data_IF_108279754639
#
_entry.id   IF_108279754639
#
_cell.length_a   1.000
_cell.length_b   1.000
_cell.length_c   1.000
_cell.angle_alpha   90.00
_cell.angle_beta   90.00
_cell.angle_gamma   90.00
#
_symmetry.space_group_name_H-M   'P 1'
#
loop_
_entity.id
_entity.type
_entity.pdbx_description
1 polymer ?
#
# COMPACT_ATOMS: atom_id res chain seq x y z
N UNK A 1 8.50 7.71 -32.47
CA UNK A 1 7.92 8.63 -32.79
C UNK A 1 6.24 8.43 -32.75
N UNK A 2 5.54 7.69 -32.82
CA UNK A 2 4.39 6.96 -32.63
C UNK A 2 4.05 6.94 -31.25
N UNK A 3 4.77 6.20 -30.28
CA UNK A 3 4.52 6.00 -28.90
C UNK A 3 4.94 7.62 -28.67
N UNK A 4 5.54 8.76 -29.00
CA UNK A 4 5.41 10.07 -28.34
C UNK A 4 4.33 10.60 -28.39
N UNK A 5 3.26 10.36 -29.97
CA UNK A 5 2.35 11.00 -30.10
C UNK A 5 1.33 10.19 -29.28
N UNK A 6 1.30 9.13 -29.27
CA UNK A 6 0.06 8.42 -28.64
C UNK A 6 0.53 9.36 -26.72
N UNK A 7 1.47 9.56 -26.11
CA UNK A 7 1.80 9.91 -25.09
C UNK A 7 1.17 11.14 -24.72
N UNK A 8 1.24 12.37 -25.84
CA UNK A 8 0.97 13.16 -26.17
C UNK A 8 -0.66 13.43 -26.04
N UNK A 9 -1.55 12.41 -26.55
CA UNK A 9 -2.84 12.61 -26.54
C UNK A 9 -3.40 11.98 -25.80
N UNK A 10 -2.72 10.88 -25.03
CA UNK A 10 -3.82 10.14 -23.48
C UNK A 10 -3.33 11.71 -22.03
N UNK A 11 -2.16 12.36 -22.34
CA UNK A 11 -1.94 13.55 -21.60
C UNK A 11 -3.08 14.77 -22.14
N UNK A 12 -4.26 14.31 -22.83
CA UNK A 12 -5.05 15.63 -22.96
C UNK A 12 -4.98 16.72 -24.07
N UNK A 13 -4.03 16.51 -24.51
CA UNK A 13 -2.83 17.47 -26.02
C UNK A 13 -4.36 18.02 -26.64
N UNK A 14 -5.34 16.84 -27.11
CA UNK A 14 -6.04 17.01 -28.53
C UNK A 14 -7.44 17.91 -27.37
N UNK A 15 -7.46 17.77 -26.32
CA UNK A 15 -8.64 18.59 -25.77
C UNK A 15 -8.54 20.22 -25.55
N UNK A 16 -9.65 20.92 -25.57
CA UNK A 16 -10.05 22.64 -25.63
C UNK A 16 -10.86 22.63 -24.76
N UNK A 17 -10.90 24.09 -24.28
CA UNK A 17 -11.85 24.75 -23.17
C UNK A 17 -11.72 24.66 -22.20
N UNK A 18 -13.31 24.02 -22.04
CA UNK A 18 -13.56 23.42 -20.42
C UNK A 18 -13.28 22.39 -20.19
N UNK A 19 -13.08 21.47 -21.56
CA UNK A 19 -12.44 20.01 -20.96
C UNK A 19 -11.03 19.96 -20.85
N UNK A 20 -10.37 20.80 -21.24
CA UNK A 20 -8.74 20.55 -21.05
C UNK A 20 -8.75 20.94 -19.57
N UNK A 21 -9.31 22.16 -19.32
CA UNK A 21 -9.22 22.64 -17.84
C UNK A 21 -9.54 21.38 -16.84
N UNK A 22 -10.22 20.92 -16.96
CA UNK A 22 -11.52 19.86 -16.28
C UNK A 22 -10.23 18.60 -15.93
N UNK A 23 -10.38 18.36 -17.41
CA UNK A 23 -8.76 16.61 -17.28
C UNK A 23 -7.60 16.95 -16.55
N UNK A 24 -7.36 18.29 -16.64
CA UNK A 24 -5.88 19.04 -15.96
C UNK A 24 -6.17 18.93 -14.58
N UNK A 25 -7.43 19.41 -14.26
CA UNK A 25 -7.83 19.55 -12.69
C UNK A 25 -7.97 18.29 -12.04
N UNK A 26 -8.69 16.72 -12.72
CA UNK A 26 -8.75 15.78 -12.32
C UNK A 26 -7.63 15.41 -12.02
N UNK A 27 -6.24 15.38 -13.08
CA UNK A 27 -5.05 14.85 -12.98
C UNK A 27 -4.40 15.66 -12.33
N UNK A 28 -4.69 16.62 -11.45
CA UNK A 28 -3.76 17.09 -10.19
C UNK A 28 -4.42 16.64 -9.29
N UNK A 29 -5.66 16.18 -9.46
CA UNK A 29 -6.36 15.51 -7.78
C UNK A 29 -6.36 14.42 -7.84
N UNK A 30 -5.89 13.57 -9.00
CA UNK A 30 -5.23 12.07 -8.88
C UNK A 30 -3.57 11.79 -8.32
N UNK A 31 -3.35 12.78 -8.55
CA UNK A 31 -1.40 12.83 -8.09
C UNK A 31 -1.83 13.09 -6.61
N UNK A 32 -2.62 13.95 -5.99
CA UNK A 32 -3.01 14.23 -4.80
C UNK A 32 -3.22 13.31 -4.05
N UNK A 33 -4.51 13.08 -4.74
CA UNK A 33 -5.41 11.49 -3.62
C UNK A 33 -4.16 9.86 -3.86
N UNK A 34 -3.30 9.97 -4.62
CA UNK A 34 -2.28 9.34 -4.52
C UNK A 34 -1.18 9.15 -3.86
N UNK A 35 -0.90 10.29 -3.53
CA UNK A 35 0.25 11.06 -2.40
C UNK A 35 -0.43 10.59 -1.64
N UNK A 36 -1.71 10.41 -0.73
CA UNK A 36 -2.35 10.20 0.60
C UNK A 36 -2.20 8.74 0.64
N UNK A 37 -3.42 8.35 -0.48
CA UNK A 37 -3.04 7.06 -0.38
C UNK A 37 -2.18 6.00 0.17
N UNK A 38 -0.98 6.70 -0.47
CA UNK A 38 0.40 6.20 -0.24
C UNK A 38 1.10 6.38 1.37
N UNK A 39 0.30 7.31 1.87
CA UNK A 39 1.12 8.20 2.70
C UNK A 39 0.24 7.68 4.32
N UNK A 40 -1.01 7.46 3.77
CA UNK A 40 -2.25 6.60 4.81
C UNK A 40 -1.93 5.18 4.92
N UNK A 41 -1.04 4.17 4.12
CA UNK A 41 -0.66 3.03 4.52
C UNK A 41 0.50 2.85 5.01
N UNK A 42 1.48 4.02 4.88
CA UNK A 42 2.78 4.03 5.11
C UNK A 42 2.40 4.23 6.93
N UNK A 43 1.10 4.84 7.41
CA UNK A 43 1.25 5.54 8.29
C UNK A 43 0.53 4.18 9.32
N UNK A 44 -0.62 3.76 8.56
CA UNK A 44 -1.15 2.60 9.07
C UNK A 44 -0.50 1.33 9.22
N UNK A 45 0.98 1.35 8.35
CA UNK A 45 1.74 0.15 8.52
C UNK A 45 2.71 0.34 9.82
N UNK A 46 3.06 1.50 10.08
CA UNK A 46 3.72 2.23 10.87
C UNK A 46 3.48 1.80 12.33
N UNK A 47 2.07 2.68 12.83
CA UNK A 47 1.39 2.39 13.71
C UNK A 47 0.93 1.16 14.52
N UNK A 48 1.84 0.13 13.95
CA UNK A 48 0.93 -1.42 14.59
C UNK A 48 2.53 -1.74 14.78
N UNK A 49 2.44 -1.48 16.27
CA UNK A 49 3.48 -2.57 17.21
C UNK A 49 3.23 -3.96 17.92
N UNK A 50 3.74 -5.04 17.89
CA UNK A 50 3.54 -6.01 19.02
C UNK A 50 4.78 -6.07 19.51
N UNK A 51 4.88 -5.93 21.01
CA UNK A 51 5.72 -6.37 21.67
C UNK A 51 5.93 -7.56 22.08
N UNK A 52 6.28 -8.48 22.22
CA UNK A 52 6.71 -9.98 22.58
C UNK A 52 7.84 -10.10 24.01
N UNK A 53 7.51 -10.64 25.15
CA UNK A 53 8.28 -10.54 26.20
C UNK A 53 8.92 -12.23 26.37
N UNK A 54 7.42 -12.83 26.19
CA UNK A 54 8.11 -14.61 26.28
C UNK A 54 8.52 -14.98 25.41
N UNK A 55 9.29 -15.96 25.39
CA UNK A 55 10.12 -16.82 24.87
C UNK A 55 9.21 -17.72 24.02
N UNK A 56 8.33 -18.03 24.51
CA UNK A 56 7.28 -19.18 23.62
C UNK A 56 6.14 -18.48 22.76
N UNK A 57 6.35 -16.88 22.96
CA UNK A 57 5.47 -16.58 21.76
C UNK A 57 6.43 -16.54 20.33
N UNK A 58 7.42 -16.09 20.68
CA UNK A 58 8.30 -15.94 19.23
C UNK A 58 8.93 -17.65 18.50
N UNK A 59 8.34 -18.92 19.59
CA UNK A 59 8.55 -19.76 18.59
C UNK A 59 7.96 -20.59 17.47
N UNK A 60 9.00 -21.11 16.67
CA UNK A 60 9.03 -21.16 15.14
C UNK A 60 9.30 -20.38 14.32
N UNK A 61 9.98 -19.24 14.60
CA UNK A 61 9.91 -17.99 13.90
C UNK A 61 12.10 -18.67 13.57
N UNK A 62 12.34 -18.25 12.14
CA UNK A 62 13.61 -18.39 11.92
C UNK A 62 14.31 -17.18 12.92
N UNK A 63 16.00 -18.03 13.02
CA UNK A 63 16.82 -16.49 14.05
C UNK A 63 16.89 -15.67 13.96
N UNK A 64 17.07 -15.43 11.95
CA UNK A 64 17.21 -14.13 11.14
C UNK A 64 15.35 -13.10 12.03
N UNK A 65 15.15 -14.21 11.47
CA UNK A 65 13.17 -13.21 12.01
C UNK A 65 13.19 -12.66 13.54
N UNK A 66 13.85 -13.84 14.73
CA UNK A 66 13.80 -13.43 15.67
C UNK A 66 15.06 -12.60 16.00
N UNK A 67 16.28 -12.19 15.45
CA UNK A 67 17.16 -10.95 15.92
C UNK A 67 16.55 -9.73 15.37
N UNK A 68 16.13 -9.61 13.90
CA UNK A 68 15.06 -8.67 13.13
C UNK A 68 13.93 -8.31 14.18
N UNK A 69 13.28 -8.89 14.96
CA UNK A 69 12.54 -8.42 16.07
C UNK A 69 12.86 -8.12 16.95
N UNK A 70 13.97 -8.07 17.63
CA UNK A 70 14.95 -7.60 19.17
C UNK A 70 15.40 -6.23 18.34
N UNK A 71 15.99 -6.24 16.68
CA UNK A 71 16.75 -5.45 17.01
C UNK A 71 15.63 -4.28 16.40
N UNK A 72 14.64 -4.34 15.86
CA UNK A 72 13.12 -3.65 15.39
C UNK A 72 12.91 -3.58 17.17
N UNK A 73 13.19 -3.81 18.19
CA UNK A 73 12.58 -3.27 19.76
C UNK A 73 13.26 -2.54 19.11
N UNK A 74 15.06 -2.56 20.12
CA UNK A 74 15.99 -2.06 20.50
C UNK A 74 15.89 -0.34 19.36
N UNK A 75 15.96 -0.38 18.06
CA UNK A 75 15.73 1.26 17.59
C UNK A 75 14.31 1.53 17.67
N UNK A 76 13.25 1.04 18.00
CA UNK A 76 11.42 1.79 18.94
C UNK A 76 11.33 2.20 19.58
N UNK A 77 12.54 1.53 20.55
CA UNK A 77 12.41 2.09 21.96
C UNK A 77 14.19 1.84 22.30
N UNK A 78 14.57 3.02 22.52
CA UNK A 78 15.99 3.21 22.86
C UNK A 78 16.22 3.33 24.20
N UNK A 79 15.30 4.09 24.96
CA UNK A 79 15.41 4.31 26.34
C UNK A 79 14.68 3.20 27.27
N UNK A 80 14.57 2.36 26.87
CA UNK A 80 14.32 0.66 27.23
C UNK A 80 15.50 -0.26 27.67
N UNK A 81 15.22 -1.03 28.36
CA UNK A 81 16.04 -2.42 28.47
C UNK A 81 16.64 -3.20 27.32
N UNK A 82 17.67 -3.23 26.46
CA UNK A 82 17.77 -4.07 24.87
C UNK A 82 17.59 -5.52 25.64
N UNK A 83 16.41 -6.03 24.13
CA UNK A 83 16.90 -7.64 23.90
C UNK A 83 17.65 -7.81 22.92
N UNK A 84 17.48 -9.10 23.31
CA UNK A 84 18.48 -9.88 22.48
C UNK A 84 17.52 -11.12 22.01
N UNK A 85 18.19 -12.07 20.58
CA UNK A 85 17.35 -12.91 20.32
C UNK A 85 17.22 -13.63 20.95
N UNK A 86 17.92 -13.99 21.86
CA UNK A 86 17.54 -15.00 22.94
C UNK A 86 16.63 -15.06 24.17
N UNK A 87 16.61 -13.48 24.73
CA UNK A 87 16.14 -12.98 25.55
C UNK A 87 15.08 -12.21 25.58
N UNK A 88 14.81 -11.63 24.38
CA UNK A 88 13.79 -10.59 24.18
C UNK A 88 14.32 -9.67 24.69
N UNK A 89 12.91 -8.35 24.59
CA UNK A 89 12.26 -8.36 23.76
C UNK A 89 12.04 -7.97 22.26
N UNK A 90 11.01 -8.82 21.79
CA UNK A 90 11.08 -8.84 20.14
C UNK A 90 9.32 -7.85 19.54
N UNK A 91 9.69 -7.12 18.86
CA UNK A 91 8.52 -6.08 18.09
C UNK A 91 8.89 -6.56 16.95
N UNK A 92 7.07 -7.13 16.44
CA UNK A 92 6.45 -7.30 15.44
C UNK A 92 5.91 -6.07 14.70
N UNK A 93 5.89 -6.35 13.53
CA UNK A 93 5.65 -5.07 13.01
C UNK A 93 4.78 -5.52 11.48
N UNK A 94 4.20 -4.61 10.71
CA UNK A 94 3.42 -4.69 9.24
C UNK A 94 4.35 -4.71 8.39
N UNK A 95 5.66 -4.61 8.44
CA UNK A 95 6.36 -4.48 7.33
C UNK A 95 6.68 -6.21 6.55
N UNK A 96 6.92 -6.05 5.52
CA UNK A 96 6.59 -7.35 4.82
C UNK A 96 8.29 -8.45 5.25
N UNK A 97 9.11 -7.99 5.65
CA UNK A 97 10.18 -8.87 6.17
C UNK A 97 9.96 -9.30 7.84
N UNK A 98 9.00 -8.81 8.44
CA UNK A 98 8.56 -9.08 9.40
C UNK A 98 7.23 -9.55 9.30
N UNK A 99 6.22 -9.23 8.46
CA UNK A 99 4.71 -9.83 8.57
C UNK A 99 4.95 -11.31 7.99
N UNK A 100 6.05 -11.56 6.95
CA UNK A 100 5.47 -12.44 6.52
C UNK A 100 6.43 -14.03 6.82
N UNK A 101 7.65 -13.61 7.50
CA UNK A 101 8.03 -14.65 8.55
C UNK A 101 7.01 -14.98 9.81
N UNK A 102 6.52 -13.86 10.45
CA UNK A 102 5.44 -14.56 11.85
C UNK A 102 4.06 -15.08 11.06
N UNK A 103 3.43 -14.67 9.98
CA UNK A 103 2.44 -15.73 9.51
C UNK A 103 2.42 -16.62 8.70
N UNK A 104 4.02 -17.48 8.38
CA UNK A 104 5.01 -18.42 7.87
C UNK A 104 5.31 -19.45 9.46
N UNK A 105 5.22 -18.92 10.23
CA UNK A 105 6.20 -19.46 11.43
C UNK A 105 6.18 -19.86 12.35
N UNK A 106 5.49 -18.60 13.07
CA UNK A 106 4.85 -18.52 14.84
C UNK A 106 3.74 -19.86 14.94
N UNK A 107 3.94 -20.55 16.33
CA UNK A 107 3.37 -21.28 16.29
C UNK A 107 2.24 -21.11 17.12
N UNK A 108 1.79 -20.40 17.48
CA UNK A 108 0.67 -19.10 18.27
C UNK A 108 -0.47 -18.91 17.01
N UNK A 109 -1.38 -19.27 17.28
CA UNK A 109 -2.42 -19.05 16.16
C UNK A 109 -3.29 -17.99 16.43
N UNK A 110 -3.32 -17.42 17.88
CA UNK A 110 -3.56 -16.34 18.31
C UNK A 110 -2.70 -14.96 18.03
N UNK A 111 -1.97 -15.11 17.90
CA UNK A 111 -0.61 -14.37 17.50
C UNK A 111 -1.06 -14.02 16.09
N UNK A 112 -0.69 -14.93 15.38
CA UNK A 112 -0.92 -14.97 13.98
C UNK A 112 -2.20 -14.13 13.52
N UNK A 113 -3.43 -14.40 14.22
CA UNK A 113 -4.60 -13.80 14.09
C UNK A 113 -4.60 -12.29 14.10
N UNK A 114 -4.00 -12.14 14.84
CA UNK A 114 -3.93 -10.40 15.71
C UNK A 114 -3.30 -9.62 14.87
N UNK A 115 -1.96 -10.47 14.37
CA UNK A 115 -1.17 -9.74 12.88
C UNK A 115 -1.74 -9.63 11.55
N UNK A 116 -2.65 -10.70 11.11
CA UNK A 116 -3.25 -11.10 10.26
C UNK A 116 -4.48 -9.92 10.35
N UNK A 117 -5.19 -9.84 10.81
CA UNK A 117 -6.48 -8.78 10.99
C UNK A 117 -5.28 -7.67 10.92
N UNK A 118 -4.67 -7.21 12.05
CA UNK A 118 -4.34 -5.77 11.68
C UNK A 118 -3.58 -5.65 10.33
N UNK A 119 -2.79 -6.57 9.48
CA UNK A 119 -2.63 -6.32 8.21
C UNK A 119 -3.67 -6.04 7.33
N UNK A 120 -4.43 -6.89 7.15
CA UNK A 120 -6.24 -6.66 6.12
C UNK A 120 -6.37 -5.43 6.89
N UNK A 121 -6.65 -5.03 7.96
CA UNK A 121 -7.37 -3.72 7.75
C UNK A 121 -6.32 -2.14 8.01
N UNK A 122 -5.23 -2.76 7.04
CA UNK A 122 -4.38 -1.42 6.59
C UNK A 122 -4.85 -0.45 6.26
N UNK A 123 -4.60 1.36 7.31
CA UNK A 123 -5.48 2.16 6.71
C UNK A 123 -7.19 1.83 5.69
N UNK A 124 -8.15 1.29 6.62
CA UNK A 124 -9.49 1.42 6.55
C UNK A 124 -10.22 1.60 7.71
N UNK A 125 -9.83 2.42 8.44
CA UNK A 125 -10.15 3.27 9.66
C UNK A 125 -9.89 4.54 10.05
N UNK A 126 -10.65 5.38 10.56
CA UNK A 126 -10.44 6.29 10.75
C UNK A 126 -9.38 7.73 10.32
N UNK A 127 -8.87 8.72 10.31
CA UNK A 127 -8.34 9.61 9.89
C UNK A 127 -7.07 9.08 8.95
N UNK A 128 -7.06 7.73 8.61
CA UNK A 128 -6.47 7.04 7.53
C UNK A 128 -7.04 6.19 6.69
N UNK A 129 -8.08 6.08 6.82
CA UNK A 129 -8.68 5.20 5.42
C UNK A 129 -8.94 5.69 4.29
N UNK A 130 -8.32 5.13 3.25
CA UNK A 130 -8.24 5.24 1.89
C UNK A 130 -9.49 4.80 1.52
N UNK A 131 -10.60 4.01 1.85
CA UNK A 131 -11.73 4.00 1.53
C UNK A 131 -13.07 4.96 0.42
N UNK A 132 -12.47 5.91 0.94
CA UNK A 132 -13.32 7.36 0.48
C UNK A 132 -12.46 7.98 -0.69
N UNK A 133 -10.86 7.65 -0.14
CA UNK A 133 -9.95 8.12 -1.75
C UNK A 133 -10.25 7.01 -2.78
N UNK A 134 -10.10 5.79 -2.57
CA UNK A 134 -10.40 4.72 -3.83
C UNK A 134 -11.71 5.36 -4.58
N UNK A 135 -12.81 5.58 -4.09
CA UNK A 135 -14.19 5.56 -4.68
C UNK A 135 -13.84 7.04 -5.48
N UNK A 136 -13.46 8.19 -5.04
CA UNK A 136 -13.02 9.26 -5.47
C UNK A 136 -11.94 8.85 -7.03
N UNK A 137 -10.78 8.10 -6.43
CA UNK A 137 -9.77 8.07 -7.58
C UNK A 137 -10.73 6.92 -8.66
N UNK A 138 -11.55 6.31 -8.27
CA UNK A 138 -12.14 5.63 -9.43
C UNK A 138 -13.02 6.51 -10.36
N UNK A 139 -13.79 7.48 -9.40
CA UNK A 139 -14.78 8.48 -10.17
C UNK A 139 -13.87 9.55 -11.46
N UNK A 140 -12.37 9.99 -10.79
CA UNK A 140 -11.94 11.04 -11.30
C UNK A 140 -11.57 9.84 -12.66
N UNK A 141 -10.62 8.70 -12.40
CA UNK A 141 -10.14 8.16 -13.51
C UNK A 141 -11.21 7.48 -14.49
N UNK A 142 -12.51 7.51 -14.20
CA UNK A 142 -13.12 6.95 -15.23
C UNK A 142 -13.45 8.58 -16.03
N UNK A 143 -13.92 9.67 -15.17
CA UNK A 143 -14.30 10.97 -15.87
C UNK A 143 -12.91 11.20 -16.89
N UNK A 144 -11.86 11.33 -16.72
CA UNK A 144 -10.43 11.34 -17.18
C UNK A 144 -10.86 10.60 -18.66
N UNK A 145 -10.86 9.26 -18.59
CA UNK A 145 -11.11 8.45 -19.44
C UNK A 145 -11.99 9.03 -20.46
N UNK A 146 -13.66 8.91 -20.32
CA UNK A 146 -14.59 9.62 -20.70
C UNK A 146 -14.23 10.81 -21.63
N UNK A 147 -13.50 12.16 -21.06
CA UNK A 147 -13.29 12.93 -21.96
C UNK A 147 -11.88 12.84 -22.98
N UNK A 148 -11.05 11.63 -22.63
CA UNK A 148 -9.90 11.39 -23.52
C UNK A 148 -10.50 10.08 -24.77
N UNK A 149 -12.27 9.61 -24.63
CA UNK A 149 -13.13 9.34 -25.36
C UNK A 149 -12.89 8.43 -25.51
N UNK A 150 -12.39 7.33 -24.26
CA UNK A 150 -12.48 5.91 -24.28
C UNK A 150 -14.00 5.62 -23.44
N UNK A 151 -14.10 4.95 -23.33
CA UNK A 151 -15.16 3.70 -22.59
C UNK A 151 -15.51 3.88 -20.81
N UNK A 152 -13.83 3.17 -20.25
CA UNK A 152 -13.94 3.10 -19.62
C UNK A 152 -11.97 3.02 -19.01
N UNK A 153 -11.68 3.42 -17.76
CA UNK A 153 -10.02 3.57 -17.60
C UNK A 153 -9.00 1.95 -17.74
N UNK A 154 -9.77 1.14 -18.14
CA UNK A 154 -9.18 -0.37 -18.36
C UNK A 154 -8.77 -0.05 -19.76
N UNK A 155 -9.46 0.34 -20.76
CA UNK A 155 -9.51 0.58 -22.35
C UNK A 155 -8.42 1.46 -22.35
N UNK A 156 -8.56 2.81 -21.47
CA UNK A 156 -7.42 3.95 -21.53
C UNK A 156 -6.37 3.21 -21.43
N UNK A 157 -6.21 2.44 -20.28
CA UNK A 157 -4.26 1.82 -19.61
C UNK A 157 -4.28 0.94 -20.41
N UNK A 158 -4.95 -0.05 -21.44
CA UNK A 158 -4.32 -1.22 -22.57
C UNK A 158 -4.08 -0.19 -23.74
N UNK A 159 -4.38 0.63 -23.93
CA UNK A 159 -4.06 1.67 -24.96
C UNK A 159 -2.42 1.61 -25.21
N UNK A 160 -1.67 1.42 -23.92
CA UNK A 160 -0.74 1.88 -23.91
C UNK A 160 0.52 0.59 -23.53
N UNK A 161 -0.29 -0.42 -23.47
CA UNK A 161 0.03 -1.97 -23.33
C UNK A 161 0.28 -2.99 -24.07
N UNK A 162 0.90 -4.04 -24.04
CA UNK A 162 0.79 -5.33 -24.95
C UNK A 162 -0.34 -5.94 -25.21
N UNK A 163 -1.23 -6.13 -24.11
CA UNK A 163 -2.12 -7.01 -24.14
C UNK A 163 -2.99 -6.25 -25.71
N UNK A 164 -3.64 -6.86 -26.36
CA UNK A 164 -4.53 -6.16 -27.56
C UNK A 164 -5.90 -5.56 -27.47
N UNK A 165 -6.57 -5.34 -26.05
CA UNK A 165 -7.85 -5.18 -25.89
C UNK A 165 -7.63 -5.83 -24.31
N UNK A 166 -9.47 -5.41 -23.74
CA UNK A 166 -9.42 -5.69 -22.22
C UNK A 166 -9.81 -7.22 -21.66
N UNK A 167 -10.54 -7.48 -23.28
CA UNK A 167 -11.18 -8.83 -23.32
C UNK A 167 -9.89 -9.98 -23.14
N UNK A 168 -8.82 -9.58 -23.72
CA UNK A 168 -7.51 -10.57 -23.79
C UNK A 168 -6.63 -11.00 -22.13
N UNK A 169 -7.16 -9.85 -21.49
CA UNK A 169 -6.48 -9.76 -20.26
C UNK A 169 -7.73 -10.45 -19.01
#
# INVERSE_FOLDING_TARGET
VESSIRSMRLSGVDLQGEEKKEFNEIVLKLSELGTNFQNHLLDATKAFEMVLTDKADVEGLPDSAVAGASQSYNQAKPDEEPGTPEAGPWRLTLDFPSYLPAMKHLKSSELREKIYRAFQTRASEDEVDNGPLIVEILNLRRRASELLGFPNFAEKSISSKMAENVEAV
#
